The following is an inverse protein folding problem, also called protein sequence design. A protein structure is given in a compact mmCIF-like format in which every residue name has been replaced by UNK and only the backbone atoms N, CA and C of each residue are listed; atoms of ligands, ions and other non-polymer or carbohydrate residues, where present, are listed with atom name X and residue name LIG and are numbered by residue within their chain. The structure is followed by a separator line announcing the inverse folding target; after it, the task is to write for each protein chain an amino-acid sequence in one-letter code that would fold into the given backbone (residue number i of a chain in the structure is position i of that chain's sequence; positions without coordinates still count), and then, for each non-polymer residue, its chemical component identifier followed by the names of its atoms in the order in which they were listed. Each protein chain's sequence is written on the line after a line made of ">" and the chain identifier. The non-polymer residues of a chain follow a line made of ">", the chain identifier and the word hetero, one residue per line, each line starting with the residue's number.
data_IF_925114737982
#
_entry.id   IF_925114737982
#
_cell.length_a   1.000
_cell.length_b   1.000
_cell.length_c   1.000
_cell.angle_alpha   90.00
_cell.angle_beta   90.00
_cell.angle_gamma   90.00
#
_symmetry.space_group_name_H-M   'P 1'
#
loop_
_entity.id
_entity.type
_entity.pdbx_description
1 polymer ?
#
# COMPACT_ATOMS: atom_id res chain seq x y z
N UNK A 1 19.32 15.94 -2.86
CA UNK A 1 18.22 14.90 -1.89
C UNK A 1 17.00 14.33 -2.23
N UNK A 2 16.71 13.01 -2.59
CA UNK A 2 15.68 12.21 -2.83
C UNK A 2 14.59 12.24 -1.89
N UNK A 3 13.35 12.64 -2.09
CA UNK A 3 12.11 13.24 -1.28
C UNK A 3 11.13 12.01 -1.65
N UNK A 4 10.30 10.84 -0.91
CA UNK A 4 9.57 10.22 -0.85
C UNK A 4 7.92 10.32 -0.54
N UNK A 5 6.93 9.75 -1.16
CA UNK A 5 5.88 9.92 -0.39
C UNK A 5 5.31 8.55 0.08
N UNK A 6 4.02 8.26 0.49
CA UNK A 6 3.10 7.14 0.41
C UNK A 6 1.39 7.40 0.39
N UNK A 7 0.90 8.62 0.07
CA UNK A 7 -0.10 8.79 -0.31
C UNK A 7 -0.85 8.69 -1.02
N UNK A 8 -2.32 7.43 -0.34
CA UNK A 8 -3.29 6.82 -1.26
C UNK A 8 -4.57 7.30 -1.22
N UNK A 9 -4.79 8.99 -0.63
CA UNK A 9 -5.16 10.13 -1.31
C UNK A 9 -5.50 10.77 -2.33
N UNK A 10 -6.35 11.90 -3.02
CA UNK A 10 -6.49 12.40 -3.33
C UNK A 10 -5.14 13.85 -3.48
N UNK A 11 -5.58 13.95 -2.06
CA UNK A 11 -4.67 15.45 -1.62
C UNK A 11 -3.22 14.45 -1.29
N UNK A 12 -3.31 13.37 -1.05
CA UNK A 12 -1.57 12.68 -0.81
C UNK A 12 -1.08 12.87 -2.36
N UNK A 13 -1.60 12.53 -2.98
CA UNK A 13 -0.99 11.64 -4.58
C UNK A 13 -0.62 12.87 -4.86
N UNK A 14 -1.73 14.12 -5.22
CA UNK A 14 -1.76 15.67 -5.17
C UNK A 14 -0.04 16.16 -4.61
N UNK A 15 0.29 16.24 -3.16
CA UNK A 15 1.16 16.23 -2.62
C UNK A 15 2.72 15.66 -2.93
N UNK A 16 2.43 14.51 -3.81
CA UNK A 16 3.57 13.18 -3.54
C UNK A 16 3.89 14.02 -5.32
N UNK A 17 2.98 14.09 -6.13
CA UNK A 17 3.22 14.64 -7.23
C UNK A 17 3.85 16.02 -7.74
N UNK A 18 3.30 16.65 -6.85
CA UNK A 18 4.12 18.09 -6.80
C UNK A 18 6.04 17.83 -5.68
N UNK A 19 5.94 16.89 -4.74
CA UNK A 19 7.28 17.14 -3.77
C UNK A 19 7.97 15.89 -4.32
N UNK A 20 7.28 14.86 -4.13
CA UNK A 20 7.96 13.37 -4.25
C UNK A 20 9.20 12.91 -5.45
N UNK A 21 10.08 12.56 -5.39
CA UNK A 21 10.52 11.48 -6.31
C UNK A 21 9.77 10.44 -6.98
N UNK A 22 8.97 9.95 -6.15
CA UNK A 22 7.94 8.74 -6.18
C UNK A 22 7.12 8.55 -5.19
N UNK A 23 6.03 7.81 -5.13
CA UNK A 23 5.08 7.42 -4.33
C UNK A 23 4.62 5.98 -4.13
N UNK A 24 5.05 5.57 -2.67
CA UNK A 24 4.75 4.25 -1.96
C UNK A 24 2.99 3.83 -2.65
N UNK A 25 2.59 2.55 -2.61
CA UNK A 25 1.19 2.12 -2.77
C UNK A 25 1.25 1.03 -2.63
N UNK A 26 -0.14 0.41 -1.65
CA UNK A 26 -0.46 -0.63 -1.49
C UNK A 26 -0.54 -2.06 -2.54
N UNK A 27 0.14 -2.97 -2.48
CA UNK A 27 -0.17 -4.28 -3.34
C UNK A 27 -1.90 -4.64 -2.87
N UNK A 28 -2.35 -5.31 -3.77
CA UNK A 28 -4.25 -5.56 -3.80
C UNK A 28 -4.14 -6.91 -3.86
N UNK A 29 -4.76 -7.62 -3.14
CA UNK A 29 -5.10 -9.41 -2.88
C UNK A 29 -3.79 -10.32 -2.45
N UNK A 30 -4.04 -11.61 -2.81
CA UNK A 30 -2.91 -13.05 -3.04
C UNK A 30 -2.96 -13.60 -4.13
N UNK A 31 -1.80 -12.82 -4.67
CA UNK A 31 -1.36 -13.62 -5.92
C UNK A 31 -2.18 -12.93 -7.07
N UNK A 32 -2.41 -11.72 -6.39
CA UNK A 32 -3.10 -10.93 -7.84
C UNK A 32 -1.89 -9.43 -8.17
N UNK A 33 -1.62 -9.95 -8.98
CA UNK A 33 -0.09 -8.76 -9.36
C UNK A 33 -0.10 -7.61 -9.80
N UNK A 34 -1.63 -7.01 -10.49
CA UNK A 34 -1.45 -6.29 -11.17
C UNK A 34 -3.22 -5.64 -10.33
N UNK A 35 -3.37 -6.10 -9.44
CA UNK A 35 -4.85 -5.65 -8.70
C UNK A 35 -4.41 -4.19 -8.27
N UNK A 36 -3.39 -3.62 -8.05
CA UNK A 36 -3.18 -2.38 -7.66
C UNK A 36 -3.38 -1.25 -8.50
N UNK A 37 -3.35 -1.40 -9.72
CA UNK A 37 -3.13 -0.85 -11.19
C UNK A 37 -4.10 0.40 -11.47
N UNK A 38 -5.67 0.30 -10.63
CA UNK A 38 -6.27 1.39 -10.22
C UNK A 38 -5.39 2.67 -9.48
N UNK A 39 -4.95 2.52 -8.53
CA UNK A 39 -3.99 3.39 -7.56
C UNK A 39 -2.83 3.91 -8.20
N UNK A 40 -1.92 3.11 -9.43
CA UNK A 40 -0.80 3.69 -10.19
C UNK A 40 -1.63 4.17 -11.08
N UNK A 41 -2.70 4.09 -11.56
CA UNK A 41 -3.43 4.69 -12.90
C UNK A 41 -3.57 6.32 -12.54
N UNK A 42 -4.08 6.59 -11.27
CA UNK A 42 -4.27 7.79 -10.13
C UNK A 42 -3.01 8.58 -9.74
N UNK A 43 -2.47 7.70 -9.34
CA UNK A 43 -1.08 8.75 -9.38
C UNK A 43 -0.30 9.39 -10.43
N UNK A 44 -0.48 8.59 -12.12
CA UNK A 44 0.13 8.76 -13.28
C UNK A 44 -0.93 10.31 -13.44
N UNK A 45 -2.71 10.27 -13.29
CA UNK A 45 -3.00 11.42 -13.77
C UNK A 45 -2.62 12.86 -12.54
N UNK A 46 -2.30 12.39 -11.45
CA UNK A 46 -1.82 13.36 -10.16
C UNK A 46 -0.81 13.92 -10.83
N UNK A 47 0.41 13.16 -11.35
CA UNK A 47 1.62 13.52 -11.68
C UNK A 47 1.53 14.54 -13.06
N UNK A 48 0.90 14.31 -14.24
CA UNK A 48 0.16 14.46 -15.29
C UNK A 48 -0.22 15.89 -15.11
N UNK A 49 -0.79 16.36 -13.91
CA UNK A 49 -1.10 17.68 -13.16
C UNK A 49 0.20 18.69 -12.92
N UNK A 50 1.08 17.76 -12.66
CA UNK A 50 2.18 18.95 -12.28
C UNK A 50 3.53 18.83 -13.45
N UNK A 51 3.16 17.89 -14.43
CA UNK A 51 4.02 17.70 -15.08
C UNK A 51 5.74 17.24 -14.93
N UNK A 52 5.26 16.43 -14.26
CA UNK A 52 6.47 15.66 -13.18
C UNK A 52 6.71 14.04 -13.50
N UNK A 53 8.01 13.78 -13.57
CA UNK A 53 7.69 12.13 -13.36
C UNK A 53 7.64 11.31 -11.88
N UNK A 54 6.59 11.07 -11.57
CA UNK A 54 6.61 10.79 -10.14
C UNK A 54 5.77 9.55 -10.19
N UNK A 55 6.53 7.89 -10.38
CA UNK A 55 6.43 6.90 -10.71
C UNK A 55 5.71 5.89 -9.10
N UNK A 56 4.85 4.86 -9.00
CA UNK A 56 4.61 4.32 -8.24
C UNK A 56 5.25 3.20 -8.42
N UNK A 57 6.08 2.97 -6.61
CA UNK A 57 6.45 1.79 -5.97
C UNK A 57 5.62 1.01 -5.42
N UNK A 58 5.23 -0.59 -5.91
CA UNK A 58 4.23 -1.29 -5.12
C UNK A 58 4.87 -2.33 -3.67
N UNK A 59 4.47 -1.94 -2.45
CA UNK A 59 4.43 -2.67 -1.33
C UNK A 59 3.70 -4.28 -1.66
N UNK A 60 4.62 -5.38 -1.81
CA UNK A 60 3.75 -6.81 -1.44
C UNK A 60 4.79 -7.84 -0.34
N UNK A 61 4.08 -8.54 0.18
CA UNK A 61 4.78 -9.39 0.96
C UNK A 61 5.50 -10.73 0.47
N UNK A 62 6.74 -11.16 -0.18
CA UNK A 62 7.12 -12.50 -1.30
C UNK A 62 6.77 -13.32 0.08
N UNK A 63 6.33 -14.18 -0.25
CA UNK A 63 6.06 -15.64 0.70
C UNK A 63 6.68 -16.66 -0.25
N UNK A 64 7.88 -17.59 -0.42
CA UNK A 64 8.18 -17.95 -1.42
C UNK A 64 8.88 -19.55 -0.95
N UNK A 65 8.25 -20.74 -1.44
CA UNK A 65 8.86 -21.97 -0.95
C UNK A 65 9.71 -22.47 -2.72
N UNK A 66 10.37 -23.57 -2.32
CA UNK A 66 10.19 -24.64 -3.63
C UNK A 66 9.19 -25.36 -4.51
N UNK A 67 8.20 -25.46 -3.96
CA UNK A 67 6.38 -25.45 -4.57
C UNK A 67 5.34 -24.65 -3.87
N UNK A 68 4.60 -24.32 -4.93
CA UNK A 68 3.56 -23.23 -4.68
C UNK A 68 2.72 -24.11 -3.18
N UNK A 69 2.68 -25.30 -2.97
CA UNK A 69 1.85 -25.68 -2.09
C UNK A 69 2.98 -25.55 -0.76
N UNK A 70 4.07 -25.78 -0.65
CA UNK A 70 4.95 -25.23 0.39
C UNK A 70 5.23 -23.61 0.61
N UNK A 71 5.08 -23.05 0.04
CA UNK A 71 4.22 -21.54 -0.47
C UNK A 71 3.15 -21.34 0.43
N UNK A 72 2.36 -22.11 0.18
CA UNK A 72 0.64 -21.82 0.99
C UNK A 72 0.48 -22.34 2.29
N UNK A 73 1.04 -24.22 2.66
CA UNK A 73 1.67 -24.18 3.75
C UNK A 73 1.45 -23.24 4.86
N UNK A 74 2.90 -22.62 4.07
CA UNK A 74 3.62 -21.21 5.24
C UNK A 74 2.54 -20.32 5.53
N UNK A 75 2.13 -19.88 4.32
CA UNK A 75 0.57 -18.41 4.38
C UNK A 75 -0.13 -19.31 5.15
N UNK A 76 -0.69 -20.38 5.30
CA UNK A 76 -1.82 -20.95 6.33
C UNK A 76 -1.19 -20.91 7.57
N UNK A 77 -0.07 -21.38 7.85
CA UNK A 77 0.36 -21.39 9.01
C UNK A 77 0.61 -20.10 9.66
N UNK A 78 1.26 -18.85 9.14
CA UNK A 78 1.23 -17.46 9.74
C UNK A 78 -0.02 -16.55 9.80
N UNK A 79 -1.08 -17.52 9.23
CA UNK A 79 -2.23 -16.79 9.39
C UNK A 79 -3.07 -17.79 10.79
N UNK A 80 -2.93 -19.08 10.95
CA UNK A 80 -3.34 -20.02 12.15
C UNK A 80 -2.67 -19.02 13.18
N UNK A 81 -1.47 -18.86 13.24
CA UNK A 81 -0.39 -17.98 14.62
C UNK A 81 -1.31 -16.76 14.64
N UNK A 82 -2.09 -15.87 13.77
CA UNK A 82 -2.58 -14.62 13.80
C UNK A 82 -2.43 -14.34 15.83
N UNK A 83 -1.90 -12.87 15.76
CA UNK A 83 -2.57 -12.37 17.37
C UNK A 83 -3.90 -11.39 17.04
N UNK A 84 -4.98 -12.48 17.33
CA UNK A 84 -6.26 -11.62 17.09
C UNK A 84 -6.52 -10.96 17.67
N UNK A 85 -5.58 -10.94 19.07
CA UNK A 85 -5.83 -9.69 19.63
C UNK A 85 -5.24 -8.47 19.49
N UNK A 86 -4.46 -8.21 18.82
CA UNK A 86 -3.34 -7.22 18.59
C UNK A 86 -4.17 -7.09 17.60
N UNK A 87 -4.68 -7.63 16.33
CA UNK A 87 -5.97 -7.36 15.19
C UNK A 87 -6.44 -6.80 15.44
N UNK A 88 -7.67 -7.06 16.74
CA UNK A 88 -8.73 -6.34 16.91
C UNK A 88 -8.34 -4.82 17.57
N UNK A 89 -6.71 -4.69 18.32
CA UNK A 89 -7.16 -3.57 18.58
C UNK A 89 -6.58 -2.97 17.63
N UNK A 90 -5.82 -2.92 15.85
CA UNK A 90 -5.23 -2.06 14.96
C UNK A 90 -6.67 -1.73 14.34
N UNK A 91 -7.65 -2.80 14.51
CA UNK A 91 -9.23 -2.61 13.71
C UNK A 91 -9.39 -1.71 14.18
N UNK A 92 -9.54 -1.40 15.74
CA UNK A 92 -10.59 -0.29 16.68
C UNK A 92 -9.69 1.14 16.39
N UNK A 93 -8.45 1.16 16.26
CA UNK A 93 -7.56 2.11 16.08
C UNK A 93 -7.80 2.40 14.61
N UNK A 94 -7.85 2.03 13.74
CA UNK A 94 -8.02 2.47 11.97
C UNK A 94 -9.68 2.93 12.27
N UNK A 95 -10.40 2.61 13.05
CA UNK A 95 -11.77 3.05 12.65
C UNK A 95 -12.25 4.65 13.82
N UNK A 96 -10.79 4.62 14.38
CA UNK A 96 -11.48 6.21 15.57
C UNK A 96 -10.62 7.68 14.74
N UNK A 97 -11.82 7.93 14.10
CA UNK A 97 -11.28 9.09 13.72
C UNK A 97 -11.70 10.32 14.54
N UNK A 98 -10.50 10.80 15.36
CA UNK A 98 -10.08 11.74 16.31
C UNK A 98 -11.24 13.20 15.75
N UNK A 99 -11.81 13.91 15.80
CA UNK A 99 -12.39 15.30 15.36
C UNK A 99 -11.23 16.00 15.32
N UNK A 100 -11.15 16.41 14.28
CA UNK A 100 -10.03 17.30 14.10
C UNK A 100 -10.94 18.69 14.71
N UNK A 101 -10.02 19.10 15.77
CA UNK A 101 -9.94 20.25 16.48
C UNK A 101 -9.59 21.21 15.59
N UNK A 102 -9.97 21.67 14.80
CA UNK A 102 -9.72 23.54 14.11
C UNK A 102 -11.25 24.18 14.48
#
# INVERSE_FOLDING_TARGET
>A
MKVICAGQSDAGMAFSARYADFNFCFGKGVNTPTAFAPTAARMKQAAEQTGRDVGSYVLFMVIADETDDAARAKWEHYKAGADEEALSWLTEQSQKRYPLRY
#
